data_IF_679101136067
#
_entry.id   IF_679101136067
#
_cell.length_a   1.000
_cell.length_b   1.000
_cell.length_c   1.000
_cell.angle_alpha   90.00
_cell.angle_beta   90.00
_cell.angle_gamma   90.00
#
_symmetry.space_group_name_H-M   'P 1'
#
loop_
_entity.id
_entity.type
_entity.pdbx_description
1 polymer ?
#
# COMPACT_ATOMS: atom_id res chain seq x y z
N UNK A 1 46.55 -47.83 -15.44
CA UNK A 1 47.18 -46.33 -15.26
C UNK A 1 45.42 -45.86 -15.45
N UNK A 2 45.16 -45.45 -14.40
CA UNK A 2 43.81 -44.47 -14.41
C UNK A 2 43.98 -42.76 -13.77
N UNK A 3 43.58 -42.31 -14.82
CA UNK A 3 44.56 -40.79 -14.44
C UNK A 3 43.16 -40.23 -13.48
N UNK A 4 43.13 -39.62 -12.68
CA UNK A 4 42.12 -38.78 -12.05
C UNK A 4 41.97 -37.46 -12.36
N UNK A 5 40.99 -36.71 -13.18
CA UNK A 5 40.81 -35.84 -13.61
C UNK A 5 40.53 -34.96 -12.57
N UNK A 6 41.16 -34.00 -11.76
CA UNK A 6 40.83 -32.72 -11.36
C UNK A 6 39.89 -31.42 -11.90
N UNK A 7 38.61 -31.58 -12.21
CA UNK A 7 38.16 -30.73 -12.86
C UNK A 7 38.40 -29.35 -12.11
N UNK A 8 39.55 -28.42 -12.47
CA UNK A 8 39.30 -26.93 -11.55
C UNK A 8 38.52 -26.08 -11.47
N UNK A 9 38.01 -26.18 -10.36
CA UNK A 9 36.32 -25.44 -9.99
C UNK A 9 36.82 -23.56 -10.68
N UNK A 10 36.77 -23.28 -11.56
CA UNK A 10 36.88 -22.16 -11.92
C UNK A 10 35.60 -21.11 -10.80
N UNK A 11 36.53 -19.98 -10.10
CA UNK A 11 35.91 -19.05 -9.45
C UNK A 11 34.79 -18.14 -10.09
N UNK A 12 33.25 -18.45 -9.80
CA UNK A 12 32.54 -17.56 -10.61
C UNK A 12 33.27 -15.90 -10.44
N UNK A 13 34.00 -15.27 -11.34
CA UNK A 13 34.22 -13.96 -10.97
C UNK A 13 32.91 -13.35 -10.50
N UNK A 14 32.53 -12.04 -9.83
CA UNK A 14 31.33 -11.72 -9.80
C UNK A 14 30.99 -10.98 -10.95
N UNK A 15 29.53 -11.33 -11.45
CA UNK A 15 29.11 -11.02 -12.62
C UNK A 15 28.27 -9.66 -12.20
N UNK A 16 28.76 -8.66 -12.70
CA UNK A 16 27.29 -7.43 -13.24
C UNK A 16 27.91 -6.10 -11.90
N UNK A 17 28.47 -5.36 -12.31
CA UNK A 17 27.96 -3.82 -11.70
C UNK A 17 26.89 -3.71 -12.00
N UNK A 18 26.14 -3.16 -11.23
CA UNK A 18 24.64 -2.47 -11.31
C UNK A 18 24.86 -1.08 -12.09
N UNK A 19 24.45 -1.01 -13.19
CA UNK A 19 24.46 0.02 -13.68
C UNK A 19 23.89 1.46 -12.53
N UNK A 20 24.69 2.59 -12.47
CA UNK A 20 23.79 3.38 -10.95
C UNK A 20 23.19 4.32 -11.87
N UNK A 21 21.61 4.60 -12.25
CA UNK A 21 21.05 5.98 -12.64
C UNK A 21 20.62 6.57 -11.52
N UNK A 22 20.88 7.78 -11.94
CA UNK A 22 20.14 9.03 -11.18
C UNK A 22 18.72 9.26 -11.71
N UNK A 23 17.60 9.10 -10.97
CA UNK A 23 16.36 9.31 -11.20
C UNK A 23 15.83 10.68 -10.35
N UNK A 24 15.22 12.13 -10.95
CA UNK A 24 15.10 13.25 -10.80
C UNK A 24 13.52 13.41 -10.65
N UNK A 25 12.45 13.46 -9.81
CA UNK A 25 11.33 13.57 -9.69
C UNK A 25 11.49 14.92 -8.91
N UNK A 26 10.69 15.66 -10.07
CA UNK A 26 10.56 17.24 -9.71
C UNK A 26 8.75 17.59 -9.19
N UNK A 27 8.31 18.19 -9.05
CA UNK A 27 6.85 18.89 -8.75
C UNK A 27 5.99 19.32 -10.30
N UNK A 28 4.82 18.66 -10.12
CA UNK A 28 4.14 19.07 -11.52
C UNK A 28 4.22 17.77 -12.54
N UNK A 29 4.24 16.68 -11.68
CA UNK A 29 4.50 15.18 -12.69
C UNK A 29 5.58 15.40 -13.88
N UNK A 30 6.70 15.61 -13.67
CA UNK A 30 7.78 16.13 -14.35
C UNK A 30 8.84 14.92 -13.45
N UNK A 31 9.20 13.76 -14.25
CA UNK A 31 10.65 12.65 -13.96
C UNK A 31 11.45 12.67 -15.34
N UNK A 32 12.61 12.92 -14.36
CA UNK A 32 13.85 12.44 -15.33
C UNK A 32 14.93 10.84 -14.83
N UNK A 33 15.65 10.53 -15.72
CA UNK A 33 16.38 9.61 -15.60
C UNK A 33 17.66 9.89 -16.48
N UNK A 34 18.57 9.91 -15.66
CA UNK A 34 20.12 10.41 -16.34
C UNK A 34 19.84 11.59 -16.79
N UNK A 35 19.09 12.66 -16.56
CA UNK A 35 18.41 14.21 -17.33
C UNK A 35 17.53 14.00 -18.33
N UNK A 36 17.35 12.75 -19.23
CA UNK A 36 16.17 12.40 -19.61
C UNK A 36 14.79 12.24 -19.51
N UNK A 37 14.51 13.30 -19.64
CA UNK A 37 12.59 13.45 -19.31
C UNK A 37 11.81 12.38 -19.27
N UNK A 38 11.11 11.72 -18.87
CA UNK A 38 10.33 10.63 -18.90
C UNK A 38 8.47 11.23 -18.89
N UNK A 39 7.93 10.68 -19.82
CA UNK A 39 6.86 11.62 -20.34
C UNK A 39 5.79 10.14 -20.20
N UNK A 40 5.08 10.64 -19.09
CA UNK A 40 4.17 9.55 -18.69
C UNK A 40 2.92 9.19 -20.01
N UNK A 41 2.20 8.30 -19.92
CA UNK A 41 1.42 8.04 -21.21
C UNK A 41 -0.09 8.42 -20.37
N UNK A 42 -1.18 8.72 -21.28
CA UNK A 42 -2.66 9.10 -20.68
C UNK A 42 -2.87 8.17 -19.88
N UNK A 43 -3.26 8.74 -18.09
CA UNK A 43 -3.43 7.80 -17.27
C UNK A 43 -2.17 6.98 -16.34
N UNK A 44 -1.37 7.27 -17.26
CA UNK A 44 -0.50 6.50 -16.54
C UNK A 44 0.13 7.63 -15.04
N UNK A 45 0.44 6.91 -14.03
CA UNK A 45 1.49 7.75 -13.01
C UNK A 45 2.81 8.08 -13.24
N UNK A 46 3.29 9.38 -12.92
CA UNK A 46 4.79 9.39 -13.31
C UNK A 46 5.87 8.33 -12.65
N UNK A 47 5.41 7.54 -11.64
CA UNK A 47 6.29 6.61 -10.56
C UNK A 47 6.27 5.46 -11.29
N UNK A 48 4.85 5.14 -12.12
CA UNK A 48 4.86 3.88 -12.78
C UNK A 48 5.71 3.94 -14.69
N UNK A 49 5.72 5.38 -15.00
CA UNK A 49 6.24 5.48 -16.20
C UNK A 49 7.65 5.37 -15.86
N UNK A 50 8.27 6.12 -14.52
CA UNK A 50 10.18 6.30 -14.27
C UNK A 50 9.87 4.47 -14.15
N UNK A 51 9.24 2.96 -13.27
CA UNK A 51 9.84 2.39 -12.93
C UNK A 51 9.46 1.23 -14.60
N UNK A 52 8.80 1.83 -15.30
CA UNK A 52 8.68 1.40 -16.85
C UNK A 52 9.94 1.20 -17.64
N UNK A 53 10.14 2.42 -17.47
CA UNK A 53 11.39 3.10 -18.40
C UNK A 53 12.66 2.68 -17.51
N UNK A 54 13.24 2.29 -16.20
CA UNK A 54 14.26 1.95 -15.50
C UNK A 54 13.94 0.55 -15.68
N UNK A 55 12.89 -0.32 -16.16
CA UNK A 55 12.67 -2.04 -16.11
C UNK A 55 13.26 -1.89 -17.83
N UNK A 56 12.84 -1.24 -18.57
CA UNK A 56 13.59 -1.24 -20.24
C UNK A 56 14.94 -1.16 -20.17
N UNK A 57 15.37 -0.44 -18.64
CA UNK A 57 16.91 -0.36 -19.11
C UNK A 57 17.34 -1.53 -18.51
N UNK A 58 16.81 -1.96 -17.43
CA UNK A 58 17.54 -3.39 -17.08
C UNK A 58 17.24 -4.59 -17.96
N UNK A 59 16.30 -4.45 -19.28
CA UNK A 59 16.04 -5.57 -20.26
C UNK A 59 17.23 -5.08 -21.26
N UNK A 60 17.55 -4.08 -21.77
CA UNK A 60 18.60 -3.10 -22.41
C UNK A 60 20.01 -3.80 -22.12
N UNK A 61 20.15 -3.59 -20.99
CA UNK A 61 21.44 -3.68 -20.41
C UNK A 61 21.65 -5.12 -19.57
N UNK A 62 20.39 -6.31 -19.82
CA UNK A 62 20.64 -7.37 -19.29
C UNK A 62 21.34 -7.64 -17.74
N UNK A 63 20.96 -6.47 -16.91
CA UNK A 63 21.40 -6.36 -15.73
C UNK A 63 20.60 -5.70 -14.57
N UNK A 64 20.54 -6.27 -13.29
CA UNK A 64 19.59 -5.09 -12.66
C UNK A 64 20.61 -3.95 -12.52
N UNK A 65 19.55 -2.65 -12.67
CA UNK A 65 19.59 -1.24 -12.39
C UNK A 65 19.33 -0.94 -11.35
N UNK A 66 20.26 0.07 -10.29
CA UNK A 66 20.35 0.71 -9.36
C UNK A 66 20.02 2.36 -9.57
N UNK A 67 18.87 2.71 -8.62
CA UNK A 67 18.65 3.84 -9.17
C UNK A 67 18.74 4.64 -7.83
N UNK A 68 18.77 5.94 -8.04
CA UNK A 68 18.96 6.77 -7.16
C UNK A 68 17.72 7.92 -7.17
N UNK A 69 16.79 7.71 -6.54
CA UNK A 69 15.43 8.61 -6.89
C UNK A 69 15.44 9.53 -5.60
N UNK A 70 16.01 10.97 -6.45
CA UNK A 70 15.79 12.11 -5.41
C UNK A 70 14.43 12.70 -5.80
N UNK A 71 13.55 12.79 -5.13
CA UNK A 71 12.37 13.49 -4.95
C UNK A 71 12.65 14.68 -3.90
N UNK A 72 12.27 16.07 -5.12
CA UNK A 72 13.01 16.98 -5.03
C UNK A 72 10.86 18.27 -3.90
N UNK A 73 10.16 17.33 -4.37
CA UNK A 73 8.90 17.63 -3.61
C UNK A 73 8.64 17.12 -2.01
N UNK A 74 9.63 16.07 -2.03
CA UNK A 74 9.26 15.12 -0.47
C UNK A 74 11.02 15.43 -0.12
N UNK A 75 11.60 16.24 -0.72
CA UNK A 75 13.47 16.29 -0.11
C UNK A 75 13.77 14.64 0.16
N UNK A 76 13.79 13.59 -0.38
CA UNK A 76 13.92 12.30 0.07
C UNK A 76 14.57 11.81 -1.19
N UNK A 77 15.85 10.77 -1.06
CA UNK A 77 16.92 10.06 -1.97
C UNK A 77 16.23 8.61 -1.38
N UNK A 78 15.95 8.24 -2.03
CA UNK A 78 15.42 6.32 -2.48
C UNK A 78 16.59 5.67 -3.29
N UNK A 79 17.07 4.97 -2.49
CA UNK A 79 17.62 4.16 -3.54
C UNK A 79 16.70 2.95 -3.82
N UNK A 80 16.77 2.75 -5.22
CA UNK A 80 16.02 1.47 -5.47
C UNK A 80 16.96 0.59 -6.35
N UNK A 81 16.38 -0.80 -6.25
CA UNK A 81 16.97 -1.45 -7.56
C UNK A 81 15.91 -2.18 -8.51
N UNK A 82 15.35 -2.33 -9.85
CA UNK A 82 15.05 -2.63 -10.63
C UNK A 82 15.18 -3.54 -11.52
N UNK A 83 14.94 -4.98 -11.39
CA UNK A 83 15.09 -5.70 -12.46
C UNK A 83 14.55 -6.34 -13.97
N UNK A 84 15.08 -6.56 -14.57
CA UNK A 84 14.43 -6.50 -15.61
C UNK A 84 13.10 -7.52 -15.67
N UNK A 85 12.41 -8.33 -14.79
CA UNK A 85 11.44 -9.20 -14.93
C UNK A 85 10.36 -8.09 -13.90
N UNK A 86 10.71 -6.47 -14.08
CA UNK A 86 9.92 -5.69 -13.36
C UNK A 86 9.60 -5.87 -11.97
N UNK A 87 10.57 -6.54 -11.34
CA UNK A 87 10.43 -6.93 -9.58
C UNK A 87 11.50 -5.06 -9.32
N UNK A 88 11.13 -4.81 -8.36
CA UNK A 88 11.67 -3.30 -7.78
C UNK A 88 12.06 -3.53 -6.34
N UNK A 89 12.88 -3.55 -5.30
CA UNK A 89 13.25 -3.24 -4.33
C UNK A 89 14.12 -2.07 -3.98
N UNK A 90 14.00 -1.68 -2.61
CA UNK A 90 14.58 -0.69 -2.00
C UNK A 90 15.71 -0.71 -1.33
N UNK A 91 17.04 -0.16 -1.56
CA UNK A 91 18.02 -1.37 -1.59
C UNK A 91 18.99 -0.50 -0.51
N UNK A 92 18.15 0.59 0.47
CA UNK A 92 18.93 0.86 1.55
C UNK A 92 17.78 2.39 2.37
N UNK A 93 18.31 2.66 3.46
CA UNK A 93 17.21 3.30 3.83
C UNK A 93 17.05 4.84 3.00
N UNK A 94 15.77 5.24 2.67
CA UNK A 94 15.49 6.25 2.56
C UNK A 94 15.75 7.39 3.16
N UNK A 95 16.45 8.50 2.87
CA UNK A 95 17.43 9.78 3.27
C UNK A 95 16.55 11.15 3.10
N UNK A 96 16.17 11.87 3.88
CA UNK A 96 15.52 13.06 4.06
C UNK A 96 16.70 13.63 3.59
N UNK A 97 16.73 14.66 2.78
CA UNK A 97 17.81 15.37 2.10
C UNK A 97 17.09 16.90 2.69
N UNK A 98 18.02 17.38 3.85
CA UNK A 98 17.68 18.95 4.22
C UNK A 98 17.59 19.37 2.96
N UNK A 99 16.25 20.39 2.37
CA UNK A 99 17.03 21.21 1.38
C UNK A 99 18.30 22.27 1.46
N UNK A 100 19.20 22.39 0.76
CA UNK A 100 20.46 23.18 0.89
C UNK A 100 19.71 24.02 0.63
N UNK A 101 19.86 25.32 1.37
CA UNK A 101 19.54 26.74 1.30
C UNK A 101 20.02 26.82 -0.05
N UNK A 102 18.98 26.91 -1.30
CA UNK A 102 19.57 28.28 -2.10
C UNK A 102 20.12 29.34 -1.51
N UNK A 103 21.49 29.30 -2.10
CA UNK A 103 22.50 30.57 -1.82
C UNK A 103 22.33 31.56 -2.71
N UNK A 104 21.34 32.64 -1.74
CA UNK A 104 20.84 34.06 -2.00
C UNK A 104 21.67 34.53 -2.41
N UNK A 105 22.29 34.98 -3.72
CA UNK A 105 23.16 35.79 -4.04
C UNK A 105 23.20 36.81 -3.55
N UNK A 106 24.32 37.86 -2.72
CA UNK A 106 24.98 38.57 -2.85
C UNK A 106 24.52 39.80 -2.26
N UNK A 107 25.03 40.86 -1.86
CA UNK A 107 26.31 40.69 -1.57
C UNK A 107 27.00 41.89 0.07
N UNK A 108 27.73 40.94 0.75
CA UNK A 108 28.03 41.83 2.05
C UNK A 108 29.50 41.74 2.35
N UNK A 109 30.53 42.48 2.68
CA UNK A 109 32.07 42.75 2.28
C UNK A 109 32.35 42.76 4.07
N UNK A 110 33.53 41.83 3.87
CA UNK A 110 34.41 41.53 4.71
C UNK A 110 34.72 40.11 5.68
N UNK A 111 35.59 39.76 5.91
CA UNK A 111 37.25 39.80 5.86
C UNK A 111 37.70 38.55 5.70
N UNK A 112 39.29 38.53 5.44
CA UNK A 112 40.48 37.23 5.40
C UNK A 112 40.89 37.01 6.23
N UNK A 113 41.49 36.05 6.19
CA UNK A 113 41.56 34.81 8.05
C UNK A 113 42.88 35.86 8.81
N UNK A 114 42.33 34.74 9.78
CA UNK A 114 43.72 34.98 11.08
C UNK A 114 43.75 33.40 11.70
N UNK A 115 44.77 32.96 11.58
CA UNK A 115 44.95 31.72 11.75
C UNK A 115 45.28 31.40 12.92
N UNK A 116 44.77 30.45 13.65
CA UNK A 116 45.76 29.83 15.18
C UNK A 116 45.41 28.26 14.57
N UNK A 117 46.78 27.82 14.58
CA UNK A 117 46.47 26.22 14.48
C UNK A 117 46.66 25.76 16.18
N UNK A 118 45.74 24.90 16.54
CA UNK A 118 46.09 24.33 17.79
C UNK A 118 47.12 22.57 18.24
N UNK A 119 47.89 22.81 18.81
CA UNK A 119 49.06 21.79 18.86
C UNK A 119 48.44 20.38 18.25
N UNK A 120 48.98 19.31 18.09
CA UNK A 120 48.68 17.82 17.66
C UNK A 120 49.10 17.04 19.30
N UNK A 121 48.27 16.23 19.28
CA UNK A 121 49.13 15.26 20.26
C UNK A 121 49.89 13.86 19.73
N UNK A 122 50.94 14.00 20.80
CA UNK A 122 51.62 12.64 20.17
C UNK A 122 51.81 11.60 20.73
N UNK A 123 51.63 10.35 20.13
CA UNK A 123 52.28 9.04 20.38
C UNK A 123 51.79 8.16 21.83
N UNK A 124 51.53 6.97 21.72
CA UNK A 124 52.14 5.95 21.06
C UNK A 124 51.55 4.26 21.10
N UNK A 125 52.40 4.02 20.40
CA UNK A 125 52.17 2.84 20.03
C UNK A 125 52.83 1.41 20.97
N UNK A 126 52.31 0.74 21.70
CA UNK A 126 52.94 -0.80 22.10
C UNK A 126 52.11 -1.99 22.59
N UNK A 127 51.48 -3.29 21.70
CA UNK A 127 51.94 -4.24 21.61
C UNK A 127 50.97 -5.01 23.10
N UNK A 128 50.62 -6.30 22.39
CA UNK A 128 50.56 -7.51 22.72
C UNK A 128 49.35 -8.56 23.88
N UNK A 129 48.61 -8.71 22.75
CA UNK A 129 48.82 -10.12 23.20
C UNK A 129 47.47 -10.31 24.14
N UNK A 130 46.33 -12.02 23.56
CA UNK A 130 45.98 -12.92 24.09
C UNK A 130 44.38 -12.55 24.96
N UNK A 131 43.61 -13.50 23.99
CA UNK A 131 42.46 -14.88 24.94
C UNK A 131 41.42 -14.44 24.81
N UNK A 132 40.46 -15.04 24.15
CA UNK A 132 39.00 -15.21 24.15
C UNK A 132 39.27 -16.44 24.96
N UNK A 133 38.10 -17.30 25.92
CA UNK A 133 36.66 -16.75 25.51
C UNK A 133 35.71 -16.48 27.18
N UNK A 134 34.47 -15.89 27.05
CA UNK A 134 33.09 -16.67 27.45
C UNK A 134 32.20 -15.93 27.86
N UNK A 135 31.12 -16.18 27.41
CA UNK A 135 29.93 -15.89 27.61
C UNK A 135 29.16 -14.89 28.91
N UNK A 136 27.97 -14.14 27.99
CA UNK A 136 27.14 -13.26 28.67
C UNK A 136 26.27 -13.29 28.01
N UNK A 137 24.71 -14.17 28.04
CA UNK A 137 23.65 -13.69 27.38
C UNK A 137 23.23 -12.44 26.92
N UNK A 138 22.55 -11.58 26.48
CA UNK A 138 21.96 -10.46 26.23
C UNK A 138 20.36 -10.88 27.12
N UNK A 139 19.84 -9.81 27.78
CA UNK A 139 19.11 -9.52 28.20
C UNK A 139 17.76 -9.40 26.72
N UNK A 140 16.52 -9.91 27.11
CA UNK A 140 15.44 -9.13 25.96
C UNK A 140 15.77 -7.68 26.25
N UNK A 141 16.32 -6.84 24.86
CA UNK A 141 15.11 -5.47 24.68
C UNK A 141 13.86 -5.78 23.40
N UNK A 142 12.71 -4.69 24.47
CA UNK A 142 11.60 -4.66 23.79
C UNK A 142 11.71 -3.82 22.67
N UNK A 143 11.23 -3.93 21.77
CA UNK A 143 11.14 -3.05 19.87
C UNK A 143 10.36 -1.96 20.36
N UNK A 144 10.48 -0.60 20.14
CA UNK A 144 9.98 0.56 20.27
C UNK A 144 8.22 0.59 19.29
N UNK A 145 7.33 0.10 19.89
CA UNK A 145 6.66 0.03 18.42
C UNK A 145 6.30 1.74 17.85
N UNK A 146 5.78 1.41 16.40
CA UNK A 146 6.11 2.37 15.11
C UNK A 146 4.81 2.96 15.55
N UNK A 147 4.68 4.45 15.59
CA UNK A 147 3.88 5.08 14.92
C UNK A 147 2.88 5.22 13.49
N UNK A 148 1.86 4.81 13.97
CA UNK A 148 0.71 4.11 12.70
C UNK A 148 0.90 5.17 11.55
N UNK A 149 0.70 4.59 10.79
CA UNK A 149 0.67 4.68 9.36
C UNK A 149 -0.78 5.16 8.96
N UNK A 150 -0.73 6.48 7.82
CA UNK A 150 -2.12 6.86 7.81
C UNK A 150 -2.28 5.98 6.66
N UNK A 151 -4.00 5.42 6.71
CA UNK A 151 -4.25 3.77 6.14
C UNK A 151 -4.13 4.19 4.67
N UNK A 152 -3.84 3.80 4.25
CA UNK A 152 -3.64 3.88 2.45
C UNK A 152 -4.79 2.74 2.11
N UNK A 153 -5.86 3.24 1.58
CA UNK A 153 -7.06 2.04 1.53
C UNK A 153 -6.71 1.51 0.99
N UNK A 154 -7.22 -0.02 1.55
CA UNK A 154 -7.30 -1.46 0.37
C UNK A 154 -8.06 -1.49 -0.51
N UNK A 155 -7.30 -1.72 -1.78
CA UNK A 155 -7.93 -1.48 -3.30
C UNK A 155 -9.14 -2.71 -3.31
N UNK A 156 -10.14 -1.89 -2.77
CA UNK A 156 -11.43 -1.78 -3.29
C UNK A 156 -12.71 -1.52 -2.27
N UNK A 157 -11.88 -0.74 -1.35
CA UNK A 157 -12.41 0.17 -0.88
C UNK A 157 -12.36 1.88 -0.85
N UNK A 158 -11.22 2.31 -2.40
CA UNK A 158 -10.83 3.24 -2.95
C UNK A 158 -12.18 4.52 -3.09
N UNK A 159 -13.27 4.37 -3.94
CA UNK A 159 -14.50 5.17 -3.59
C UNK A 159 -14.93 5.78 -2.37
N UNK A 160 -15.05 4.74 -1.14
CA UNK A 160 -15.52 5.22 0.09
C UNK A 160 -14.28 6.24 0.50
N UNK A 161 -12.78 5.54 0.49
CA UNK A 161 -12.27 6.53 1.26
C UNK A 161 -12.06 7.75 0.84
N UNK A 162 -12.05 7.87 -0.95
CA UNK A 162 -11.49 9.03 -1.20
C UNK A 162 -12.92 10.36 -0.65
N UNK A 163 -14.02 9.63 -1.00
CA UNK A 163 -15.59 10.44 -0.32
C UNK A 163 -15.05 10.57 1.08
N UNK A 164 -14.63 10.01 1.56
CA UNK A 164 -14.16 10.48 3.50
C UNK A 164 -13.12 11.22 3.34
N UNK A 165 -12.36 11.25 2.68
CA UNK A 165 -11.28 12.14 3.08
C UNK A 165 -10.67 13.28 1.67
N UNK A 166 -12.41 13.64 0.58
CA UNK A 166 -12.28 14.16 0.13
C UNK A 166 -13.67 15.32 0.33
N UNK A 167 -13.29 16.48 -0.62
CA UNK A 167 -13.87 17.56 0.31
C UNK A 167 -15.72 17.60 -0.81
N UNK A 168 -15.79 16.43 -1.59
CA UNK A 168 -17.35 16.41 -1.70
C UNK A 168 -18.10 16.46 -1.07
N UNK A 169 -19.78 16.48 -1.83
CA UNK A 169 -21.28 15.96 -1.00
C UNK A 169 -21.45 15.00 -0.31
N UNK A 170 -21.26 14.90 1.36
CA UNK A 170 -21.51 13.86 2.18
C UNK A 170 -22.69 13.03 1.96
N UNK A 171 -23.64 13.13 1.01
CA UNK A 171 -25.33 12.58 0.94
C UNK A 171 -25.23 12.60 -0.58
N UNK A 172 -26.28 11.48 -0.49
CA UNK A 172 -26.51 11.00 -1.88
C UNK A 172 -27.92 12.30 -2.65
N UNK A 173 -28.64 12.00 -1.49
CA UNK A 173 -30.13 12.99 -1.86
C UNK A 173 -30.05 14.50 -1.09
N UNK A 174 -31.22 15.03 -1.34
CA UNK A 174 -31.50 16.32 -0.86
C UNK A 174 -32.38 16.34 0.76
N UNK A 175 -32.59 15.14 1.23
CA UNK A 175 -33.51 14.79 1.97
C UNK A 175 -32.17 14.29 3.42
N UNK A 176 -31.57 13.27 2.33
CA UNK A 176 -29.97 13.16 3.49
C UNK A 176 -29.43 14.29 4.00
N UNK A 177 -29.22 14.79 2.73
CA UNK A 177 -28.40 16.53 2.93
C UNK A 177 -29.12 17.35 4.58
N UNK A 178 -30.26 17.18 3.96
CA UNK A 178 -30.96 17.91 5.49
C UNK A 178 -30.58 17.29 7.06
N UNK A 179 -30.73 15.84 6.96
CA UNK A 179 -30.60 15.22 8.18
C UNK A 179 -29.40 14.86 8.52
N UNK A 180 -28.60 14.15 7.29
CA UNK A 180 -27.23 13.51 7.67
C UNK A 180 -25.70 14.26 7.45
N UNK A 181 -26.00 15.16 7.29
CA UNK A 181 -24.31 16.34 6.86
C UNK A 181 -23.84 16.05 8.06
N UNK A 182 -24.51 17.04 9.21
CA UNK A 182 -23.50 16.94 10.58
C UNK A 182 -23.66 15.76 10.91
N UNK A 183 -24.37 14.85 11.02
CA UNK A 183 -23.77 12.85 11.64
C UNK A 183 -22.85 12.45 10.72
N UNK A 184 -22.54 12.69 9.46
CA UNK A 184 -21.51 12.20 8.35
C UNK A 184 -20.51 12.51 8.35
N UNK A 185 -20.46 13.95 8.85
CA UNK A 185 -18.89 14.64 8.59
C UNK A 185 -18.40 14.18 9.92
N UNK A 186 -18.96 14.34 10.98
CA UNK A 186 -18.83 13.81 12.48
C UNK A 186 -17.94 12.16 12.27
N UNK A 187 -18.67 11.55 11.81
CA UNK A 187 -18.22 9.94 11.12
C UNK A 187 -17.11 10.12 10.51
N UNK A 188 -16.90 11.25 9.79
CA UNK A 188 -15.20 11.25 8.43
C UNK A 188 -14.57 11.72 9.47
N UNK A 189 -14.78 12.88 9.99
CA UNK A 189 -13.60 13.29 11.23
C UNK A 189 -13.14 12.43 12.24
N UNK A 190 -14.41 11.38 13.23
CA UNK A 190 -13.49 10.24 13.78
C UNK A 190 -12.56 9.65 13.05
N UNK A 191 -12.84 8.85 11.42
CA UNK A 191 -12.26 8.26 10.53
C UNK A 191 -10.69 8.78 10.29
N UNK A 192 -10.95 10.00 9.87
CA UNK A 192 -9.50 11.17 9.80
C UNK A 192 -8.76 11.36 10.90
N UNK A 193 -9.19 11.19 11.62
CA UNK A 193 -8.52 11.35 13.15
C UNK A 193 -8.17 10.24 13.63
N UNK A 194 -7.98 9.11 13.26
CA UNK A 194 -7.65 7.83 13.70
C UNK A 194 -8.70 7.30 14.74
N UNK A 195 -9.83 7.73 15.05
CA UNK A 195 -11.26 7.14 16.30
C UNK A 195 -11.69 6.34 15.78
N UNK A 196 -11.14 4.95 14.97
CA UNK A 196 -11.85 4.17 14.35
C UNK A 196 -12.81 3.66 15.60
N UNK A 197 -12.70 3.61 16.58
CA UNK A 197 -14.12 2.85 17.80
C UNK A 197 -15.16 3.92 17.70
N UNK A 198 -14.73 5.02 17.89
CA UNK A 198 -15.83 5.94 17.86
C UNK A 198 -16.57 6.31 16.41
N UNK A 199 -16.04 6.41 15.45
CA UNK A 199 -16.46 6.30 13.97
C UNK A 199 -17.55 4.90 14.07
N UNK A 200 -17.00 3.67 14.80
CA UNK A 200 -17.74 3.04 14.41
C UNK A 200 -19.39 3.35 14.95
N UNK A 201 -19.26 3.62 16.29
CA UNK A 201 -20.36 3.73 17.49
C UNK A 201 -21.13 5.22 16.57
N UNK A 202 -20.98 5.82 15.93
CA UNK A 202 -21.41 7.25 15.34
C UNK A 202 -22.06 6.39 13.72
N UNK A 203 -21.32 5.81 13.39
CA UNK A 203 -21.88 5.04 12.17
C UNK A 203 -23.19 3.95 12.43
N UNK A 204 -22.86 3.38 13.13
CA UNK A 204 -24.13 2.56 13.61
C UNK A 204 -25.24 3.23 14.30
N UNK A 205 -24.74 4.18 15.26
CA UNK A 205 -26.47 5.01 15.51
C UNK A 205 -26.78 5.42 14.41
N UNK A 206 -26.03 6.04 13.38
CA UNK A 206 -26.62 7.31 12.56
C UNK A 206 -27.18 6.51 11.32
N UNK A 207 -26.56 4.61 11.50
CA UNK A 207 -27.04 3.61 10.79
C UNK A 207 -28.08 3.30 10.78
N UNK A 208 -29.25 3.25 12.16
CA UNK A 208 -30.14 2.83 12.90
C UNK A 208 -30.80 3.90 12.64
N UNK A 209 -30.95 5.17 12.64
CA UNK A 209 -32.10 6.08 12.65
C UNK A 209 -32.15 6.31 11.05
N UNK A 210 -31.42 6.42 10.19
CA UNK A 210 -31.36 6.26 8.91
C UNK A 210 -32.37 5.40 8.41
N UNK A 211 -31.89 4.23 8.77
CA UNK A 211 -33.04 3.17 8.56
C UNK A 211 -33.94 2.85 8.90
N UNK A 212 -34.31 3.63 9.83
CA UNK A 212 -35.32 4.17 10.40
C UNK A 212 -36.42 4.99 10.17
N UNK A 213 -36.18 6.22 9.35
CA UNK A 213 -36.53 7.30 8.89
C UNK A 213 -36.47 7.22 7.42
N UNK A 214 -35.58 6.25 6.72
CA UNK A 214 -35.73 6.50 5.19
C UNK A 214 -36.20 5.29 4.71
N UNK A 215 -35.85 4.09 5.79
CA UNK A 215 -36.00 2.86 5.43
C UNK A 215 -34.70 1.92 4.73
N UNK A 216 -34.45 0.74 4.77
CA UNK A 216 -33.28 0.01 4.59
C UNK A 216 -32.97 -0.03 3.64
N UNK A 217 -33.72 -0.09 2.11
CA UNK A 217 -33.03 -0.14 0.87
C UNK A 217 -32.80 1.61 0.25
N UNK A 218 -33.14 2.62 1.38
CA UNK A 218 -33.05 4.13 0.76
C UNK A 218 -31.43 3.99 0.28
N UNK A 219 -31.22 4.77 -0.44
CA UNK A 219 -29.71 5.62 -1.17
C UNK A 219 -29.08 5.96 -0.11
N UNK A 220 -29.40 6.84 1.19
CA UNK A 220 -28.66 6.96 2.35
C UNK A 220 -28.61 6.40 3.24
N UNK A 221 -29.41 5.23 3.57
CA UNK A 221 -29.24 3.96 4.54
C UNK A 221 -28.01 3.10 4.00
N UNK A 222 -28.14 2.85 2.75
CA UNK A 222 -27.21 2.15 1.64
C UNK A 222 -25.72 2.74 1.75
N UNK A 223 -25.77 4.12 1.47
CA UNK A 223 -24.31 4.44 1.58
C UNK A 223 -23.68 4.77 3.39
N UNK A 224 -24.49 4.70 4.60
CA UNK A 224 -24.05 4.80 5.47
C UNK A 224 -23.80 3.43 5.93
N UNK A 225 -23.94 2.20 5.35
CA UNK A 225 -23.96 0.99 4.87
C UNK A 225 -22.29 0.46 4.40
N UNK A 226 -22.06 1.66 3.35
CA UNK A 226 -20.73 1.51 2.62
C UNK A 226 -19.82 2.12 3.71
N UNK A 227 -20.31 2.89 3.83
CA UNK A 227 -19.29 3.45 5.23
C UNK A 227 -18.36 3.27 6.09
N UNK A 228 -20.47 2.45 6.70
CA UNK A 228 -20.00 1.41 7.84
C UNK A 228 -19.36 0.02 7.84
N UNK A 229 -19.27 -0.38 6.38
CA UNK A 229 -18.28 -1.87 6.21
C UNK A 229 -16.82 -0.76 5.98
N UNK A 230 -16.50 0.30 5.31
CA UNK A 230 -15.31 0.52 5.60
C UNK A 230 -14.70 0.99 6.93
N UNK A 231 -15.27 1.37 7.99
CA UNK A 231 -15.10 1.68 8.94
C UNK A 231 -14.63 0.17 10.02
N UNK A 232 -15.86 -0.88 9.88
CA UNK A 232 -15.42 -2.11 9.97
C UNK A 232 -13.85 -2.42 9.23
N UNK A 233 -13.63 -2.42 8.11
CA UNK A 233 -12.59 -3.05 7.49
C UNK A 233 -11.29 -2.32 8.71
N UNK A 234 -11.63 -1.07 8.73
CA UNK A 234 -10.44 -0.72 9.54
C UNK A 234 -9.98 -0.83 10.78
N UNK A 235 -11.23 -1.14 11.53
CA UNK A 235 -11.40 -1.80 13.31
C UNK A 235 -10.64 -3.05 13.12
N UNK A 236 -10.01 -3.59 11.55
CA UNK A 236 -9.90 -4.46 11.78
C UNK A 236 -10.85 -5.97 12.14
N UNK A 237 -12.11 -5.70 11.50
CA UNK A 237 -13.12 -6.68 11.61
C UNK A 237 -13.62 -7.46 10.02
N UNK A 238 -13.09 -7.83 9.28
CA UNK A 238 -13.00 -8.19 8.23
C UNK A 238 -14.34 -8.64 8.26
N UNK A 239 -14.90 -9.47 8.96
CA UNK A 239 -16.07 -10.69 8.37
C UNK A 239 -17.48 -9.45 8.70
N UNK A 240 -17.48 -8.84 9.61
CA UNK A 240 -18.20 -7.82 9.64
C UNK A 240 -18.34 -6.65 8.31
N UNK A 241 -17.13 -6.06 7.83
CA UNK A 241 -16.82 -5.41 7.02
C UNK A 241 -17.15 -6.13 5.16
N UNK A 242 -17.12 -7.79 5.48
CA UNK A 242 -17.52 -8.18 4.12
C UNK A 242 -18.92 -8.83 4.02
N UNK A 243 -19.90 -8.71 5.05
CA UNK A 243 -21.39 -9.12 5.23
C UNK A 243 -21.90 -7.51 4.90
N UNK A 244 -21.47 -6.69 5.55
CA UNK A 244 -22.08 -4.93 5.18
C UNK A 244 -22.07 -4.86 3.56
N UNK A 245 -20.71 -4.91 3.32
CA UNK A 245 -20.56 -4.46 1.47
C UNK A 245 -21.12 -5.87 0.78
N UNK A 246 -21.53 -6.69 0.99
CA UNK A 246 -22.31 -8.29 0.35
C UNK A 246 -24.12 -8.15 0.54
N UNK A 247 -24.20 -7.16 1.73
CA UNK A 247 -25.61 -7.48 1.77
C UNK A 247 -26.14 -5.91 0.76
N UNK A 248 -25.04 -4.88 0.83
CA UNK A 248 -25.15 -3.72 -0.03
C UNK A 248 -25.30 -4.05 -1.40
N UNK A 249 -24.41 -4.98 -2.05
CA UNK A 249 -24.11 -5.50 -2.94
C UNK A 249 -25.27 -6.21 -3.85
N UNK A 250 -25.89 -6.99 -3.14
CA UNK A 250 -27.06 -7.39 -3.41
C UNK A 250 -28.62 -6.85 -3.57
N UNK A 251 -28.62 -5.84 -2.37
CA UNK A 251 -29.89 -4.21 -2.12
C UNK A 251 -29.56 -3.24 -3.93
N UNK A 252 -28.23 -3.46 -4.31
CA UNK A 252 -27.71 -2.81 -5.30
C UNK A 252 -28.60 -3.22 -6.68
N UNK A 253 -28.09 -4.83 -6.77
CA UNK A 253 -28.62 -5.43 -7.39
C UNK A 253 -29.89 -5.54 -7.57
N UNK A 254 -30.73 -6.05 -6.93
CA UNK A 254 -32.25 -6.04 -6.53
C UNK A 254 -32.49 -4.84 -7.09
N UNK A 255 -31.75 -3.21 -7.38
CA UNK A 255 -32.26 -1.88 -7.65
C UNK A 255 -31.95 -2.01 -8.97
N UNK A 256 -31.39 -3.16 -10.03
CA UNK A 256 -30.69 -2.61 -11.24
C UNK A 256 -29.63 -1.64 -11.29
N UNK A 257 -29.14 -1.45 -10.02
CA UNK A 257 -27.69 -0.80 -10.34
C UNK A 257 -26.55 -1.84 -10.23
N UNK A 258 -26.25 -2.38 -11.65
CA UNK A 258 -25.02 -3.24 -11.40
C UNK A 258 -23.43 -2.86 -11.05
N UNK A 259 -23.93 -1.45 -11.37
CA UNK A 259 -22.04 -0.60 -10.93
C UNK A 259 -21.92 -0.35 -9.78
N UNK A 260 -22.72 -0.60 -9.33
CA UNK A 260 -22.90 -0.36 -7.70
C UNK A 260 -22.11 -1.05 -6.93
N UNK A 261 -23.61 -2.18 -7.32
CA UNK A 261 -23.53 -3.54 -7.03
C UNK A 261 -21.98 -4.13 -7.05
N UNK A 262 -21.50 -3.73 -8.12
CA UNK A 262 -20.13 -4.59 -8.66
C UNK A 262 -18.87 -3.81 -7.70
N UNK A 263 -18.85 -2.36 -7.55
CA UNK A 263 -18.05 -2.07 -6.19
C UNK A 263 -18.09 -2.21 -4.97
N UNK A 264 -19.42 -2.87 -4.45
CA UNK A 264 -19.83 -3.37 -3.28
C UNK A 264 -19.17 -5.17 -3.30
N UNK A 265 -19.22 -5.49 -4.59
CA UNK A 265 -18.55 -7.22 -4.41
C UNK A 265 -16.69 -6.49 -4.24
N UNK A 266 -16.85 -5.72 -4.68
CA UNK A 266 -14.95 -5.55 -4.80
C UNK A 266 -14.74 -5.08 -3.19
N UNK A 267 -15.33 -4.34 -2.69
CA UNK A 267 -15.17 -4.07 -1.29
C UNK A 267 -15.43 -5.34 -0.75
N UNK A 268 -16.67 -6.41 -0.65
CA UNK A 268 -16.84 -7.26 0.09
C UNK A 268 -15.45 -8.46 -0.01
N UNK A 269 -14.71 -8.68 -1.15
CA UNK A 269 -13.64 -9.47 -1.93
C UNK A 269 -12.36 -8.81 -1.05
N UNK A 270 -12.30 -7.62 -0.92
CA UNK A 270 -11.18 -7.10 -0.11
C UNK A 270 -11.49 -7.52 1.46
N UNK A 271 -12.56 -7.14 1.63
CA UNK A 271 -11.97 -7.86 3.38
C UNK A 271 -12.57 -9.29 3.77
N UNK A 272 -12.97 -10.00 2.89
CA UNK A 272 -12.96 -11.28 2.57
C UNK A 272 -11.85 -11.54 2.51
N UNK A 273 -10.61 -11.08 1.55
CA UNK A 273 -8.87 -11.71 1.50
C UNK A 273 -8.55 -11.58 2.88
N UNK A 274 -9.40 -10.35 3.79
CA UNK A 274 -8.04 -9.91 5.04
C UNK A 274 -8.97 -11.70 6.28
N UNK A 275 -9.97 -12.34 6.20
CA UNK A 275 -10.00 -13.15 6.78
C UNK A 275 -9.13 -14.36 6.96
N UNK A 276 -8.70 -14.53 7.69
CA UNK A 276 -7.71 -15.55 8.39
C UNK A 276 -7.75 -16.85 8.35
N UNK A 277 -9.04 -17.07 9.61
CA UNK A 277 -9.70 -18.40 9.00
C UNK A 277 -10.32 -19.40 7.96
N UNK A 278 -9.13 -20.16 8.09
CA UNK A 278 -9.42 -20.99 6.58
C UNK A 278 -10.96 -21.61 6.18
N UNK A 279 -11.97 -22.02 7.27
CA UNK A 279 -13.29 -22.17 7.57
C UNK A 279 -14.19 -21.01 7.47
N UNK A 280 -14.19 -20.03 7.49
CA UNK A 280 -14.49 -19.15 8.10
C UNK A 280 -14.86 -18.60 6.06
N UNK A 281 -13.34 -18.14 5.57
CA UNK A 281 -12.99 -18.25 4.73
C UNK A 281 -13.79 -18.99 3.54
N UNK A 282 -13.91 -20.32 3.79
CA UNK A 282 -14.74 -20.99 2.99
C UNK A 282 -16.08 -20.48 2.34
N UNK A 283 -16.74 -20.30 3.98
CA UNK A 283 -18.67 -19.84 4.27
C UNK A 283 -18.80 -18.74 3.43
N UNK A 284 -17.86 -17.43 3.78
CA UNK A 284 -18.10 -16.06 3.26
C UNK A 284 -17.57 -16.18 1.68
N UNK A 285 -16.80 -17.28 1.29
CA UNK A 285 -16.42 -17.10 -0.36
C UNK A 285 -17.32 -17.93 -0.77
N UNK A 286 -17.83 -18.58 -1.26
CA UNK A 286 -19.44 -19.19 -1.47
C UNK A 286 -20.33 -17.96 -1.95
N UNK A 287 -20.71 -17.43 -1.28
CA UNK A 287 -21.62 -16.24 -1.03
C UNK A 287 -21.33 -14.98 -1.80
N UNK A 288 -19.66 -15.24 -1.57
CA UNK A 288 -19.23 -13.87 -2.32
C UNK A 288 -19.42 -14.34 -4.08
N UNK A 289 -18.85 -15.42 -4.73
CA UNK A 289 -18.60 -16.05 -5.48
C UNK A 289 -20.07 -16.08 -6.64
N UNK A 290 -21.21 -16.68 -5.21
CA UNK A 290 -22.27 -16.39 -5.82
C UNK A 290 -22.95 -15.29 -6.60
N UNK A 291 -22.93 -14.51 -5.84
CA UNK A 291 -23.96 -12.88 -6.52
C UNK A 291 -22.61 -12.29 -7.45
N UNK A 292 -21.51 -12.38 -7.23
CA UNK A 292 -20.22 -12.27 -8.76
C UNK A 292 -20.66 -13.00 -9.73
N UNK A 293 -20.86 -13.79 -9.26
CA UNK A 293 -21.21 -14.68 -10.67
C UNK A 293 -22.26 -14.65 -11.54
N UNK A 294 -23.59 -13.69 -10.55
CA UNK A 294 -24.71 -13.79 -11.22
C UNK A 294 -24.66 -12.20 -11.90
N UNK A 295 -23.88 -11.42 -11.12
CA UNK A 295 -23.42 -9.86 -11.77
C UNK A 295 -22.60 -9.86 -13.00
N UNK A 296 -21.69 -11.48 -12.96
CA UNK A 296 -20.75 -11.34 -14.28
C UNK A 296 -21.85 -11.72 -15.42
N UNK A 297 -22.74 -12.37 -15.42
CA UNK A 297 -23.63 -12.91 -16.36
C UNK A 297 -24.55 -12.07 -16.90
N UNK A 298 -24.87 -10.68 -16.97
CA UNK A 298 -25.30 -9.47 -17.18
C UNK A 298 -24.69 -8.90 -17.66
N UNK A 299 -24.71 -8.02 -18.63
CA UNK A 299 -24.07 -6.83 -19.54
C UNK A 299 -23.56 -5.94 -18.02
N UNK A 300 -22.37 -5.29 -18.30
CA UNK A 300 -21.82 -4.43 -17.27
C UNK A 300 -20.17 -4.51 -16.63
N UNK A 301 -19.43 -3.30 -16.11
CA UNK A 301 -18.30 -4.09 -15.64
C UNK A 301 -17.95 -5.30 -14.79
N UNK A 302 -18.71 -6.10 -14.60
CA UNK A 302 -18.51 -7.42 -13.67
C UNK A 302 -18.42 -8.27 -14.90
N UNK A 303 -18.91 -8.19 -16.07
CA UNK A 303 -18.86 -9.08 -17.49
C UNK A 303 -17.77 -8.66 -18.71
N UNK A 304 -17.48 -7.42 -17.90
CA UNK A 304 -16.32 -6.79 -18.99
C UNK A 304 -15.02 -7.44 -18.40
N UNK A 305 -14.58 -7.67 -17.17
CA UNK A 305 -13.32 -8.76 -16.42
C UNK A 305 -13.63 -9.36 -15.73
N UNK A 306 -13.67 -10.63 -15.99
CA UNK A 306 -13.21 -11.98 -15.15
C UNK A 306 -12.20 -12.36 -14.17
N UNK A 307 -11.17 -11.60 -14.71
CA UNK A 307 -9.76 -11.96 -14.04
C UNK A 307 -10.41 -11.98 -12.53
N UNK A 308 -10.61 -10.94 -11.67
CA UNK A 308 -11.36 -11.04 -10.37
C UNK A 308 -11.74 -11.98 -9.96
N UNK A 309 -12.86 -12.74 -10.67
CA UNK A 309 -13.80 -13.25 -9.91
C UNK A 309 -13.13 -14.99 -10.33
N UNK A 310 -12.02 -14.78 -11.23
CA UNK A 310 -11.53 -16.59 -11.78
C UNK A 310 -10.42 -16.09 -10.47
N UNK A 311 -10.04 -15.33 -9.95
CA UNK A 311 -8.41 -15.02 -8.71
C UNK A 311 -9.53 -15.52 -7.56
N UNK A 312 -10.89 -15.09 -7.46
CA UNK A 312 -11.54 -15.41 -6.09
C UNK A 312 -11.84 -16.82 -5.98
N UNK A 313 -11.91 -17.26 -7.24
CA UNK A 313 -12.54 -19.17 -7.77
C UNK A 313 -10.98 -19.84 -6.82
N UNK A 314 -9.86 -19.17 -7.93
CA UNK A 314 -8.41 -19.92 -7.19
C UNK A 314 -8.20 -19.81 -6.11
N UNK A 315 -8.34 -18.71 -5.16
CA UNK A 315 -8.43 -18.57 -3.71
C UNK A 315 -9.11 -19.54 -3.15
N UNK A 316 -10.53 -19.98 -3.22
CA UNK A 316 -11.09 -20.65 -2.74
C UNK A 316 -10.32 -22.25 -2.84
N UNK A 317 -10.11 -22.66 -3.94
CA UNK A 317 -9.21 -23.68 -3.79
C UNK A 317 -8.00 -24.01 -2.62
N UNK A 318 -7.37 -22.88 -2.57
CA UNK A 318 -6.37 -22.69 -1.19
C UNK A 318 -6.53 -22.88 -0.26
N UNK A 319 -7.95 -22.23 -0.04
CA UNK A 319 -8.75 -22.42 1.39
C UNK A 319 -8.87 -23.87 1.33
N UNK A 320 -10.07 -24.18 0.81
CA UNK A 320 -9.74 -25.91 0.70
C UNK A 320 -8.63 -26.82 0.87
N UNK A 321 -7.90 -26.61 0.22
CA UNK A 321 -6.17 -27.13 0.56
C UNK A 321 -5.88 -26.91 2.25
N UNK A 322 -5.98 -25.96 2.60
CA UNK A 322 -5.95 -25.43 4.20
C UNK A 322 -6.64 -25.57 5.24
N UNK A 323 -7.56 -26.12 4.96
CA UNK A 323 -8.41 -26.06 5.94
C UNK A 323 -8.79 -27.44 6.08
N UNK A 324 -8.42 -28.36 5.25
CA UNK A 324 -8.32 -30.04 4.81
C UNK A 324 -6.68 -30.47 5.61
N UNK A 325 -5.83 -29.66 5.35
CA UNK A 325 -4.98 -29.82 5.66
C UNK A 325 -4.78 -29.22 7.46
N UNK A 326 -5.28 -28.59 7.85
CA UNK A 326 -5.54 -28.15 9.49
C UNK A 326 -6.75 -29.12 10.12
N UNK A 327 -7.39 -29.72 9.37
CA UNK A 327 -8.36 -30.74 9.92
C UNK A 327 -7.45 -31.80 10.43
N UNK A 328 -6.08 -32.12 9.25
CA UNK A 328 -6.01 -33.46 9.62
C UNK A 328 -4.38 -33.79 11.07
N UNK A 329 -4.19 -32.24 11.09
CA UNK A 329 -2.82 -31.78 11.84
C UNK A 329 -4.29 -31.92 13.83
N UNK A 330 -5.29 -31.94 13.32
CA UNK A 330 -5.89 -31.35 14.68
C UNK A 330 -6.19 -33.11 15.52
#
# INVERSE_FOLDING_TARGET
MAGVSFEKKRPRQPVGSAATVSVRVSGAGRASVDGASVVPAPGEEIQQAVLNHLQRLAISVGAPIRATVHDDLAGCVVPLEVSADGSSRVTGQAVRVAPRPAAAGTPGTGQAPTGQFGPAPVMNESDTDTRSPAAHSPLAAVPPEPSAPTPTPARGFDAVAEEVLGDGPLTETAEGAELLTEPLRRINEAVRSGCIDTAAELADRTLAEASAVFGPRHAEALHLRELSAYIAYLAGDPVRAFRLSLDVAGLRRQARDGEAAYDNVRSAATAWRAVRDPEEGLRLGRDLIDLWTDLAAEPGPAADDTGPLESARARMVRLSDRAAKAAAQA
#
